data_IF_444216161918
#
_entry.id   IF_444216161918
#
_cell.length_a   1.000
_cell.length_b   1.000
_cell.length_c   1.000
_cell.angle_alpha   90.00
_cell.angle_beta   90.00
_cell.angle_gamma   90.00
#
_symmetry.space_group_name_H-M   'P 1'
#
loop_
_entity.id
_entity.type
_entity.pdbx_description
1 polymer ?
#
# COMPACT_ATOMS: atom_id res chain seq x y z
N UNK A 1 -28.60 4.13 19.10
CA UNK A 1 -27.53 3.61 19.51
C UNK A 1 -26.51 2.59 18.76
N UNK A 2 -25.31 2.51 18.21
CA UNK A 2 -24.41 1.71 17.64
C UNK A 2 -24.21 0.45 18.48
N UNK A 3 -24.40 -0.83 18.25
CA UNK A 3 -23.80 -1.80 18.49
C UNK A 3 -22.25 -2.14 18.33
N UNK A 4 -21.16 -2.24 19.72
CA UNK A 4 -19.69 -1.92 19.53
C UNK A 4 -18.89 -2.15 18.41
N UNK A 5 -18.05 -1.86 17.96
CA UNK A 5 -17.48 -1.70 16.81
C UNK A 5 -16.75 -3.56 16.79
N UNK A 6 -16.85 -4.23 15.98
CA UNK A 6 -16.03 -5.24 15.82
C UNK A 6 -15.64 -5.46 14.28
N UNK A 7 -14.29 -6.54 14.35
CA UNK A 7 -13.48 -6.87 13.45
C UNK A 7 -14.01 -7.03 11.90
N UNK A 8 -15.12 -7.93 11.97
CA UNK A 8 -16.56 -8.09 11.09
C UNK A 8 -16.95 -7.16 10.27
N UNK A 9 -17.42 -6.29 11.36
CA UNK A 9 -18.25 -4.84 10.86
C UNK A 9 -17.24 -3.80 10.21
N UNK A 10 -15.52 -3.87 10.82
CA UNK A 10 -14.58 -3.35 10.01
C UNK A 10 -14.39 -3.44 8.94
N UNK A 11 -14.64 -4.88 8.44
CA UNK A 11 -14.03 -5.44 7.39
C UNK A 11 -15.39 -5.30 6.38
N UNK A 12 -16.30 -5.03 6.57
CA UNK A 12 -17.35 -4.78 5.64
C UNK A 12 -17.39 -3.43 5.59
N UNK A 13 -17.51 -2.55 6.02
CA UNK A 13 -17.02 -1.01 6.13
C UNK A 13 -15.65 -1.19 4.98
N UNK A 14 -14.51 -1.39 5.48
CA UNK A 14 -13.38 -1.57 4.66
C UNK A 14 -13.69 -2.24 3.11
N UNK A 15 -14.28 -3.50 3.25
CA UNK A 15 -14.64 -3.60 1.77
C UNK A 15 -15.83 -2.93 1.14
N UNK A 16 -16.24 -2.30 1.76
CA UNK A 16 -17.54 -1.34 0.81
C UNK A 16 -16.74 -0.25 0.41
N UNK A 17 -15.48 0.13 1.24
CA UNK A 17 -14.96 1.58 0.42
C UNK A 17 -14.28 1.09 -0.33
N UNK A 18 -13.41 0.22 -0.33
CA UNK A 18 -12.69 -0.36 -1.53
C UNK A 18 -13.66 -0.83 -2.82
N UNK A 19 -14.50 -1.59 -2.62
CA UNK A 19 -14.94 -2.16 -4.11
C UNK A 19 -15.92 -1.04 -4.63
N UNK A 20 -16.74 -0.55 -3.92
CA UNK A 20 -17.97 0.32 -4.47
C UNK A 20 -17.69 1.58 -4.28
N UNK A 21 -17.06 2.58 -3.12
CA UNK A 21 -16.59 3.74 -3.27
C UNK A 21 -15.68 4.02 -4.09
N UNK A 22 -14.57 2.98 -3.96
CA UNK A 22 -12.83 3.28 -4.55
C UNK A 22 -13.24 2.65 -5.91
N UNK A 23 -14.29 1.52 -6.18
CA UNK A 23 -14.07 0.91 -7.85
C UNK A 23 -12.77 0.35 -8.06
N UNK A 24 -12.38 -0.23 -6.75
CA UNK A 24 -11.17 -1.42 -6.93
C UNK A 24 -11.90 -2.74 -6.77
N UNK A 25 -11.59 -3.36 -8.11
CA UNK A 25 -11.75 -4.61 -8.16
C UNK A 25 -11.35 -6.14 -7.40
N UNK A 26 -12.30 -6.47 -6.94
CA UNK A 26 -12.32 -7.82 -6.02
C UNK A 26 -11.22 -8.69 -6.18
N UNK A 27 -10.56 -8.46 -7.30
CA UNK A 27 -9.53 -9.42 -7.56
C UNK A 27 -8.22 -8.53 -7.45
N UNK A 28 -7.96 -7.55 -7.34
CA UNK A 28 -7.06 -6.77 -7.04
C UNK A 28 -6.62 -6.74 -5.02
N UNK A 29 -7.89 -6.62 -4.44
CA UNK A 29 -7.82 -6.34 -2.84
C UNK A 29 -8.87 -7.12 -2.66
N UNK A 30 -7.85 -8.54 -1.55
CA UNK A 30 -8.62 -9.18 -0.80
C UNK A 30 -7.89 -8.92 1.09
N UNK A 31 -8.88 -8.20 1.48
CA UNK A 31 -8.43 -7.72 3.05
C UNK A 31 -9.36 -8.52 3.60
N UNK A 32 -8.58 -9.22 4.92
CA UNK A 32 -8.95 -9.77 5.97
C UNK A 32 -8.75 -9.66 7.59
N UNK A 33 -8.02 -8.69 7.48
CA UNK A 33 -8.17 -7.98 8.38
C UNK A 33 -7.30 -6.32 8.12
N UNK A 34 -6.53 -5.29 9.24
CA UNK A 34 -6.37 -4.01 8.86
C UNK A 34 -4.96 -3.89 9.48
N UNK A 35 -4.32 -4.87 10.34
CA UNK A 35 -3.01 -4.69 10.61
C UNK A 35 -2.19 -4.86 9.28
N UNK A 36 -2.29 -5.89 8.76
CA UNK A 36 -1.10 -6.49 7.46
C UNK A 36 -0.82 -7.77 7.82
N UNK A 37 -0.88 -8.29 9.04
CA UNK A 37 -0.29 -9.54 9.50
C UNK A 37 -0.58 -10.54 8.95
N UNK A 38 -1.82 -10.51 8.46
CA UNK A 38 -2.37 -12.34 8.15
C UNK A 38 -1.96 -12.20 6.18
N UNK A 39 -1.05 -13.23 6.07
CA UNK A 39 -0.68 -13.85 4.94
C UNK A 39 -1.75 -13.99 4.32
N UNK A 40 -3.57 -14.09 3.87
CA UNK A 40 -4.68 -14.06 3.31
C UNK A 40 -4.99 -12.99 3.01
N UNK A 41 -4.01 -11.63 3.31
CA UNK A 41 -4.25 -10.35 2.42
C UNK A 41 -3.71 -10.17 1.01
N UNK A 42 -3.93 -9.90 0.28
CA UNK A 42 -3.72 -10.00 -1.16
C UNK A 42 -4.31 -8.40 -1.61
N UNK A 43 -2.93 -7.90 -2.59
CA UNK A 43 -3.20 -6.66 -3.05
C UNK A 43 -2.37 -6.67 -4.64
N UNK A 44 -2.82 -6.14 -5.18
CA UNK A 44 -1.67 -5.71 -6.57
C UNK A 44 -1.30 -4.33 -6.42
N UNK A 45 -0.08 -3.88 -7.04
CA UNK A 45 0.60 -2.84 -7.07
C UNK A 45 -0.46 -1.60 -7.86
N UNK A 46 -1.49 -1.97 -8.44
CA UNK A 46 -2.29 -1.38 -8.99
C UNK A 46 -3.63 -0.59 -8.35
N UNK A 47 -3.98 -1.71 -7.38
CA UNK A 47 -4.92 -1.76 -6.13
C UNK A 47 -4.10 -0.36 -5.32
N UNK A 48 -2.53 -0.68 -5.31
CA UNK A 48 -1.78 0.06 -3.91
C UNK A 48 -2.03 1.69 -4.72
N UNK A 49 -1.35 1.69 -5.71
CA UNK A 49 -1.06 2.91 -6.40
C UNK A 49 -2.74 3.78 -6.54
N UNK A 50 -4.03 3.08 -6.58
CA UNK A 50 -5.50 3.47 -6.48
C UNK A 50 -5.55 4.15 -4.94
N UNK A 51 -5.24 3.32 -3.89
CA UNK A 51 -5.07 3.75 -2.67
C UNK A 51 -4.12 4.80 -2.45
N UNK A 52 -2.87 5.29 -3.10
CA UNK A 52 -2.14 6.15 -3.23
C UNK A 52 -2.48 7.32 -3.48
N UNK A 53 -3.48 7.43 -4.76
CA UNK A 53 -3.88 8.68 -5.58
C UNK A 53 -5.36 9.49 -4.39
N UNK A 54 -5.39 8.36 -3.75
CA UNK A 54 -7.14 8.62 -3.34
C UNK A 54 -6.29 9.25 -1.75
N UNK A 55 -5.02 8.82 -1.07
CA UNK A 55 -4.29 8.96 0.41
C UNK A 55 -3.74 10.01 -0.29
N UNK A 56 -3.44 11.36 -1.22
CA UNK A 56 -2.59 11.83 -1.66
C UNK A 56 -2.64 13.37 -1.38
N UNK A 57 -4.32 13.71 -0.71
CA UNK A 57 -4.45 14.76 0.19
C UNK A 57 -3.54 14.91 1.29
N UNK A 58 -3.64 13.88 1.82
CA UNK A 58 -3.00 13.29 3.24
C UNK A 58 -1.67 12.74 3.19
N UNK A 59 -0.73 12.95 2.42
CA UNK A 59 0.85 12.00 1.79
C UNK A 59 1.64 12.42 2.84
N UNK A 60 1.27 13.33 3.81
CA UNK A 60 2.03 13.70 5.15
C UNK A 60 2.26 13.01 5.89
N UNK A 61 1.42 12.03 6.08
CA UNK A 61 0.59 10.56 7.07
C UNK A 61 2.07 9.73 6.95
N UNK A 62 2.52 9.56 6.05
CA UNK A 62 3.60 8.34 5.70
C UNK A 62 4.92 9.21 5.92
N UNK A 63 5.62 7.93 6.91
CA UNK A 63 6.76 8.60 7.31
C UNK A 63 8.14 8.95 5.90
N UNK A 64 8.95 9.12 5.95
CA UNK A 64 9.90 10.00 4.62
C UNK A 64 11.13 9.02 4.81
N UNK A 65 11.16 8.51 3.93
CA UNK A 65 12.29 7.92 3.51
C UNK A 65 13.63 8.52 2.75
N UNK A 66 14.78 8.35 3.67
CA UNK A 66 16.12 9.49 2.85
C UNK A 66 15.38 10.78 3.10
N UNK A 67 14.51 10.90 3.97
CA UNK A 67 14.07 12.78 4.01
C UNK A 67 13.35 13.38 3.09
N UNK A 68 13.34 12.33 1.68
CA UNK A 68 12.55 13.05 0.64
C UNK A 68 11.63 12.44 -0.05
N UNK A 69 10.82 10.90 0.41
CA UNK A 69 10.43 10.10 0.12
C UNK A 69 9.24 9.34 0.85
N UNK A 70 7.94 10.45 0.62
CA UNK A 70 7.44 9.70 1.79
C UNK A 70 6.44 8.54 1.56
N UNK A 71 6.85 7.54 2.22
CA UNK A 71 6.52 5.88 2.18
C UNK A 71 5.84 5.14 3.12
N UNK A 72 5.20 4.38 2.95
CA UNK A 72 4.60 3.01 3.84
C UNK A 72 5.31 1.85 3.51
N UNK A 73 5.73 1.49 4.57
CA UNK A 73 7.02 -0.02 4.34
C UNK A 73 6.01 -1.47 4.81
N UNK A 74 6.17 -2.21 4.85
CA UNK A 74 5.51 -3.52 5.25
C UNK A 74 6.66 -4.69 4.87
N UNK A 75 6.73 -5.38 6.04
CA UNK A 75 7.69 -6.49 5.96
C UNK A 75 6.79 -7.59 7.02
N UNK A 76 6.97 -8.90 6.32
CA UNK A 76 6.76 -9.74 6.82
C UNK A 76 7.85 -11.30 6.56
N UNK A 77 8.12 -12.72 6.72
CA UNK A 77 9.24 -12.96 6.86
C UNK A 77 8.66 -13.55 5.26
N UNK A 78 9.70 -12.94 4.11
CA UNK A 78 9.56 -13.35 3.61
C UNK A 78 8.33 -12.53 1.87
N UNK A 79 8.43 -11.49 2.55
CA UNK A 79 6.95 -10.16 2.01
C UNK A 79 7.91 -9.22 2.62
N UNK A 80 8.00 -8.44 1.39
CA UNK A 80 8.94 -6.89 1.68
C UNK A 80 8.22 -5.90 0.55
N UNK A 81 6.84 -4.94 1.18
CA UNK A 81 6.47 -3.84 0.27
C UNK A 81 7.39 -2.83 0.88
N UNK A 82 7.06 -1.59 -0.15
CA UNK A 82 7.31 -0.29 -0.30
C UNK A 82 6.78 0.38 -1.06
N UNK A 83 5.76 1.60 -0.35
CA UNK A 83 4.79 2.12 -1.52
C UNK A 83 4.67 3.44 -1.09
N UNK A 84 4.49 4.60 -2.01
CA UNK A 84 4.71 6.08 -1.36
C UNK A 84 4.51 7.15 -2.75
N UNK A 85 4.90 8.31 -2.40
CA UNK A 85 5.19 9.07 -3.27
C UNK A 85 6.23 9.79 -3.63
N UNK A 86 6.75 9.60 -5.01
CA UNK A 86 8.39 10.21 -5.54
C UNK A 86 8.26 11.90 -5.29
N UNK A 87 9.30 12.59 -5.02
CA UNK A 87 9.54 13.99 -4.94
C UNK A 87 8.78 15.27 -5.84
N UNK A 88 8.44 14.22 -7.21
CA UNK A 88 7.91 15.06 -8.36
C UNK A 88 6.38 14.62 -8.33
N UNK A 89 5.68 13.77 -7.54
CA UNK A 89 4.37 13.74 -6.46
C UNK A 89 3.91 12.45 -7.46
N UNK A 90 4.70 11.80 -8.36
CA UNK A 90 4.55 10.16 -9.05
C UNK A 90 4.29 9.35 -8.11
N UNK A 91 3.19 8.44 -7.63
CA UNK A 91 3.09 7.28 -7.05
C UNK A 91 3.74 6.08 -7.59
N UNK A 92 3.99 5.03 -6.14
CA UNK A 92 4.69 4.16 -6.71
C UNK A 92 4.38 2.63 -6.27
N UNK A 93 4.51 1.58 -6.46
CA UNK A 93 3.98 0.45 -5.22
C UNK A 93 5.32 -0.63 -5.34
N UNK A 94 6.03 -1.71 -4.85
CA UNK A 94 7.38 -2.34 -4.91
C UNK A 94 6.82 -3.52 -3.76
N UNK A 95 5.57 -4.57 -4.58
CA UNK A 95 5.53 -5.51 -3.46
C UNK A 95 6.54 -6.94 -4.07
N UNK A 96 6.89 -7.43 -2.47
CA UNK A 96 8.25 -8.55 -3.25
C UNK A 96 8.19 -9.65 -2.61
N UNK A 97 7.76 -10.76 -2.56
CA UNK A 97 7.51 -11.80 -2.23
C UNK A 97 9.00 -13.25 -2.46
N UNK A 98 9.73 -12.87 -1.70
CA UNK A 98 11.34 -13.22 -1.72
C UNK A 98 12.09 -13.45 -0.61
N UNK A 99 13.23 -13.68 -0.67
CA UNK A 99 13.50 -14.76 0.86
C UNK A 99 14.41 -13.25 1.36
N UNK A 100 15.22 -12.45 0.67
CA UNK A 100 16.10 -11.06 1.04
C UNK A 100 15.16 -10.13 0.80
N UNK A 101 15.24 -8.91 1.80
CA UNK A 101 14.86 -7.49 1.29
C UNK A 101 15.42 -6.94 0.34
N UNK A 102 14.91 -6.69 -0.95
CA UNK A 102 15.48 -5.36 -1.92
C UNK A 102 14.74 -4.17 -2.16
N UNK A 103 13.96 -4.50 -1.71
CA UNK A 103 12.82 -2.95 -1.80
C UNK A 103 13.69 -1.99 -2.31
N UNK A 104 14.23 -1.28 -1.66
CA UNK A 104 15.36 -0.02 -1.93
C UNK A 104 16.19 -0.19 -2.84
N UNK A 105 16.77 -1.63 -3.32
CA UNK A 105 17.93 -1.55 -4.17
C UNK A 105 16.56 -1.41 -5.64
N UNK A 106 15.48 -1.98 -5.36
CA UNK A 106 14.53 -2.21 -6.51
C UNK A 106 14.15 -0.79 -6.82
N UNK A 107 14.01 0.03 -5.88
CA UNK A 107 13.63 1.75 -5.88
C UNK A 107 14.60 2.38 -6.68
N UNK A 108 15.83 1.85 -6.35
CA UNK A 108 17.37 2.82 -6.92
C UNK A 108 17.32 2.48 -8.11
N UNK A 109 17.36 1.02 -8.54
CA UNK A 109 17.40 0.80 -10.01
C UNK A 109 16.24 1.42 -10.76
N UNK A 110 14.86 1.53 -10.62
CA UNK A 110 14.31 2.38 -11.17
C UNK A 110 14.30 3.81 -11.17
N UNK A 111 14.22 4.65 -10.21
CA UNK A 111 15.15 5.70 -10.40
C UNK A 111 16.40 6.22 -11.27
N UNK A 112 16.83 5.37 -10.93
CA UNK A 112 18.16 5.16 -12.27
C UNK A 112 17.89 5.03 -13.42
N UNK A 113 16.78 3.89 -13.74
CA UNK A 113 15.97 3.91 -15.41
C UNK A 113 15.42 5.00 -15.51
N UNK A 114 15.37 6.28 -15.11
CA UNK A 114 14.16 7.59 -15.11
C UNK A 114 13.01 7.23 -14.63
N UNK A 115 12.80 6.17 -14.03
CA UNK A 115 11.17 6.46 -12.89
C UNK A 115 11.36 8.00 -11.91
N UNK A 116 10.31 8.91 -12.30
CA UNK A 116 9.89 9.91 -11.55
C UNK A 116 11.45 11.14 -11.41
N UNK A 117 12.03 10.98 -12.53
CA UNK A 117 12.42 12.25 -12.85
C UNK A 117 11.37 13.01 -13.59
#
# INVERSE_FOLDING_TARGET
SGHPATLEKGLVALRHHLHEELGIPKTEVVAVEGSGISRKNRLTPAAVIRLLEELRPHQEVLPLLNEEISVKTGTLRGIYGLAGYLPNGQTFAILLNQRKNTREAVLKALRKAGFGR
#
